data_IF_931994180508
#
_entry.id   IF_931994180508
#
_cell.length_a   1.000
_cell.length_b   1.000
_cell.length_c   1.000
_cell.angle_alpha   90.00
_cell.angle_beta   90.00
_cell.angle_gamma   90.00
#
_symmetry.space_group_name_H-M   'P 1'
#
loop_
_entity.id
_entity.type
_entity.pdbx_description
1 polymer ?
2 non-polymer ?
3 non-polymer ?
4 water ?
#
# COMPACT_ATOMS: atom_id res chain seq x y z
N UNK A 2 6.68 -16.78 -4.17
CA UNK A 2 6.57 -15.29 -4.14
C UNK A 2 5.11 -14.82 -4.17
N UNK A 3 4.86 -13.56 -3.75
CA UNK A 3 3.43 -13.14 -3.80
C UNK A 3 2.75 -13.21 -5.12
N UNK A 4 1.48 -13.60 -5.10
CA UNK A 4 0.68 -13.57 -6.31
C UNK A 4 0.56 -12.16 -6.81
N UNK A 5 0.38 -11.26 -5.85
CA UNK A 5 0.35 -9.81 -6.07
C UNK A 5 0.91 -9.06 -4.90
N UNK A 6 1.66 -8.02 -5.21
CA UNK A 6 2.07 -7.03 -4.25
C UNK A 6 1.28 -5.77 -4.59
N UNK A 7 0.51 -5.27 -3.62
CA UNK A 7 -0.25 -4.03 -3.79
C UNK A 7 0.42 -2.83 -3.21
N UNK A 8 0.46 -1.76 -4.00
CA UNK A 8 1.05 -0.48 -3.57
C UNK A 8 0.07 0.62 -3.94
N UNK A 9 0.14 1.71 -3.22
CA UNK A 9 -0.68 2.87 -3.55
C UNK A 9 -0.76 3.83 -2.37
N UNK A 10 -1.30 5.00 -2.63
CA UNK A 10 -1.46 6.00 -1.59
C UNK A 10 -2.46 5.60 -0.49
N UNK A 11 -2.53 6.39 0.60
CA UNK A 11 -3.71 6.16 1.46
C UNK A 11 -5.06 6.37 0.74
N UNK A 12 -6.02 5.49 0.99
CA UNK A 12 -7.30 5.56 0.31
C UNK A 12 -7.39 4.74 -0.94
N UNK A 13 -6.24 4.28 -1.48
CA UNK A 13 -6.25 3.61 -2.76
C UNK A 13 -6.92 2.26 -2.65
N UNK A 14 -6.88 1.66 -1.45
CA UNK A 14 -7.61 0.47 -1.17
C UNK A 14 -6.76 -0.75 -0.87
N UNK A 15 -5.54 -0.56 -0.35
CA UNK A 15 -4.58 -1.69 -0.11
C UNK A 15 -5.19 -2.68 0.85
N UNK A 16 -5.77 -2.16 1.91
CA UNK A 16 -6.48 -2.98 2.91
C UNK A 16 -7.70 -3.61 2.32
N UNK A 17 -8.57 -2.82 1.70
CA UNK A 17 -9.79 -3.32 1.16
C UNK A 17 -9.59 -4.32 0.03
N UNK A 18 -8.75 -3.97 -0.94
CA UNK A 18 -8.57 -4.83 -2.10
C UNK A 18 -7.70 -6.04 -1.75
N UNK A 19 -6.69 -5.82 -0.89
CA UNK A 19 -5.88 -6.88 -0.27
C UNK A 19 -6.73 -7.99 0.29
N UNK A 20 -7.68 -7.63 1.10
CA UNK A 20 -8.66 -8.59 1.64
C UNK A 20 -9.48 -9.33 0.56
N UNK A 21 -10.16 -8.58 -0.28
CA UNK A 21 -11.07 -9.18 -1.30
C UNK A 21 -10.32 -10.05 -2.29
N UNK A 22 -9.15 -9.54 -2.68
CA UNK A 22 -8.26 -10.25 -3.64
C UNK A 22 -7.77 -11.57 -3.04
N UNK A 23 -7.36 -11.55 -1.75
CA UNK A 23 -6.91 -12.77 -1.05
C UNK A 23 -8.05 -13.78 -0.89
N UNK A 24 -9.25 -13.26 -0.63
CA UNK A 24 -10.41 -14.06 -0.54
C UNK A 24 -10.76 -14.70 -1.89
N UNK A 25 -10.67 -13.93 -2.97
CA UNK A 25 -11.13 -14.45 -4.22
C UNK A 25 -10.15 -15.51 -4.70
N UNK A 26 -8.86 -15.32 -4.41
CA UNK A 26 -7.79 -16.25 -4.86
C UNK A 26 -7.70 -17.46 -3.90
N UNK A 27 -8.21 -17.26 -2.67
CA UNK A 27 -8.03 -18.19 -1.58
C UNK A 27 -6.55 -18.29 -1.21
N UNK A 28 -5.95 -17.17 -0.80
CA UNK A 28 -4.52 -17.15 -0.48
C UNK A 28 -4.36 -16.28 0.80
N UNK A 29 -3.22 -16.36 1.49
CA UNK A 29 -3.02 -15.57 2.75
C UNK A 29 -2.72 -14.13 2.40
N UNK A 30 -3.07 -13.28 3.33
CA UNK A 30 -2.85 -11.84 3.22
C UNK A 30 -1.83 -11.37 4.26
N UNK A 31 -0.76 -10.73 3.78
CA UNK A 31 0.30 -10.22 4.70
C UNK A 31 0.42 -8.71 4.43
N UNK A 32 0.20 -7.95 5.50
CA UNK A 32 0.41 -6.51 5.51
C UNK A 32 1.74 -6.12 6.18
N UNK A 33 2.64 -5.43 5.49
CA UNK A 33 3.99 -5.21 6.04
C UNK A 33 4.03 -4.33 7.31
N UNK A 34 3.13 -3.35 7.42
CA UNK A 34 2.97 -2.64 8.71
C UNK A 34 2.56 -3.58 9.86
N UNK A 35 1.57 -4.43 9.64
CA UNK A 35 1.19 -5.37 10.69
C UNK A 35 2.37 -6.30 11.01
N UNK A 36 3.04 -6.82 9.96
CA UNK A 36 4.22 -7.72 10.13
C UNK A 36 5.36 -7.08 10.93
N UNK A 37 5.58 -5.79 10.72
CA UNK A 37 6.59 -5.09 11.48
C UNK A 37 6.23 -5.03 12.96
N UNK A 38 4.96 -4.77 13.27
CA UNK A 38 4.52 -4.66 14.67
C UNK A 38 4.46 -6.02 15.36
N UNK A 39 3.98 -7.02 14.64
CA UNK A 39 4.10 -8.41 15.09
C UNK A 39 5.55 -8.94 15.27
N UNK A 40 6.52 -8.49 14.45
CA UNK A 40 7.95 -8.87 14.61
C UNK A 40 8.66 -8.07 15.71
N UNK A 41 8.15 -6.90 16.08
CA UNK A 41 8.91 -6.06 17.05
C UNK A 41 8.28 -5.96 18.43
N UNK A 42 6.98 -6.23 18.52
CA UNK A 42 6.23 -5.94 19.72
C UNK A 42 6.03 -4.45 19.92
N UNK A 43 6.38 -3.63 18.91
CA UNK A 43 6.29 -2.18 19.10
C UNK A 43 5.41 -1.62 18.00
N UNK A 44 4.72 -0.52 18.29
CA UNK A 44 3.76 0.03 17.32
C UNK A 44 4.58 0.83 16.36
N UNK A 45 4.04 1.08 15.18
CA UNK A 45 4.82 1.77 14.18
C UNK A 45 5.31 3.14 14.70
N UNK A 46 4.40 3.90 15.31
CA UNK A 46 4.71 5.28 15.77
C UNK A 46 5.84 5.26 16.78
N UNK A 47 5.79 4.26 17.64
CA UNK A 47 6.82 4.03 18.68
C UNK A 47 8.21 3.76 18.13
N UNK A 48 8.33 2.99 17.04
CA UNK A 48 9.64 2.77 16.43
C UNK A 48 10.16 4.09 15.86
N UNK A 49 9.27 4.83 15.20
CA UNK A 49 9.57 6.15 14.66
C UNK A 49 10.04 7.06 15.79
N UNK A 50 9.20 7.22 16.78
CA UNK A 50 9.54 8.15 17.88
C UNK A 50 10.88 7.78 18.55
N UNK A 51 11.06 6.49 18.83
CA UNK A 51 12.24 6.04 19.56
C UNK A 51 13.48 5.94 18.68
N UNK A 52 13.38 5.23 17.55
CA UNK A 52 14.54 4.95 16.71
C UNK A 52 14.63 5.83 15.50
N UNK A 53 13.53 6.49 15.14
CA UNK A 53 13.55 7.34 13.94
C UNK A 53 13.43 6.63 12.59
N UNK A 54 13.36 7.44 11.54
CA UNK A 54 12.84 6.99 10.26
C UNK A 54 13.77 6.02 9.55
N UNK A 55 15.05 6.34 9.53
CA UNK A 55 16.02 5.49 8.87
C UNK A 55 16.01 4.08 9.50
N UNK A 56 15.88 4.02 10.82
CA UNK A 56 15.83 2.75 11.53
C UNK A 56 14.55 2.02 11.24
N UNK A 57 13.40 2.70 11.33
CA UNK A 57 12.11 2.08 10.91
C UNK A 57 12.27 1.55 9.46
N UNK A 58 12.79 2.38 8.53
CA UNK A 58 12.89 1.99 7.11
C UNK A 58 13.74 0.76 6.89
N UNK A 59 14.83 0.68 7.66
CA UNK A 59 15.74 -0.47 7.66
C UNK A 59 14.99 -1.72 8.09
N UNK A 60 14.31 -1.64 9.21
CA UNK A 60 13.47 -2.71 9.65
C UNK A 60 12.39 -3.08 8.63
N UNK A 61 11.66 -2.08 8.14
CA UNK A 61 10.63 -2.31 7.13
C UNK A 61 11.22 -3.03 5.91
N UNK A 62 12.36 -2.60 5.42
CA UNK A 62 12.96 -3.21 4.27
C UNK A 62 13.33 -4.68 4.55
N UNK A 63 13.70 -5.05 5.77
CA UNK A 63 13.92 -6.50 6.03
C UNK A 63 12.62 -7.26 6.04
N UNK A 64 11.56 -6.69 6.62
CA UNK A 64 10.29 -7.34 6.64
C UNK A 64 9.80 -7.54 5.19
N UNK A 65 9.94 -6.50 4.37
CA UNK A 65 9.54 -6.57 2.95
C UNK A 65 10.33 -7.64 2.17
N UNK A 66 11.65 -7.59 2.26
CA UNK A 66 12.47 -8.59 1.60
C UNK A 66 12.09 -10.00 2.05
N UNK A 67 11.85 -10.18 3.33
CA UNK A 67 11.45 -11.52 3.83
C UNK A 67 10.09 -11.97 3.28
N UNK A 68 9.08 -11.10 3.29
CA UNK A 68 7.82 -11.43 2.69
C UNK A 68 7.92 -11.70 1.18
N UNK A 69 8.70 -10.90 0.45
CA UNK A 69 8.79 -11.20 -0.97
C UNK A 69 9.34 -12.59 -1.21
N UNK A 70 10.29 -13.00 -0.38
CA UNK A 70 10.90 -14.33 -0.57
C UNK A 70 9.99 -15.44 -0.10
N UNK A 71 9.29 -15.19 1.01
CA UNK A 71 8.57 -16.25 1.72
C UNK A 71 7.05 -16.35 1.53
N UNK A 72 6.39 -15.25 1.19
CA UNK A 72 4.92 -15.23 1.09
C UNK A 72 4.39 -15.56 -0.33
N UNK A 73 3.35 -16.40 -0.45
CA UNK A 73 2.84 -16.80 -1.75
C UNK A 73 1.50 -16.18 -2.07
N UNK A 74 0.98 -15.39 -1.13
CA UNK A 74 -0.34 -14.86 -1.28
C UNK A 74 -0.34 -13.45 -1.78
N UNK A 75 -1.23 -12.66 -1.24
CA UNK A 75 -1.21 -11.21 -1.48
C UNK A 75 -0.39 -10.52 -0.40
N UNK A 76 0.45 -9.58 -0.81
CA UNK A 76 1.23 -8.77 0.08
C UNK A 76 0.87 -7.31 -0.15
N UNK A 77 0.54 -6.67 0.95
CA UNK A 77 0.19 -5.25 0.98
C UNK A 77 1.38 -4.46 1.55
N UNK A 78 1.95 -3.53 0.77
CA UNK A 78 3.06 -2.69 1.26
C UNK A 78 2.72 -1.36 1.95
N UNK A 79 3.34 -1.13 3.11
CA UNK A 79 3.26 0.17 3.80
C UNK A 79 3.48 1.26 2.77
N UNK A 80 2.77 2.38 2.93
CA UNK A 80 2.83 3.50 1.98
C UNK A 80 4.22 4.02 1.67
N UNK A 81 5.09 4.01 2.66
CA UNK A 81 6.43 4.64 2.51
C UNK A 81 7.54 3.70 2.13
N UNK A 82 7.23 2.41 2.05
CA UNK A 82 8.23 1.41 1.79
C UNK A 82 8.98 1.72 0.51
N UNK A 83 8.27 2.21 -0.52
CA UNK A 83 8.90 2.42 -1.83
C UNK A 83 9.91 3.57 -1.81
N UNK A 84 9.91 4.37 -0.74
CA UNK A 84 10.96 5.38 -0.56
C UNK A 84 12.36 4.82 -0.36
N UNK A 85 12.44 3.54 -0.01
CA UNK A 85 13.68 2.88 0.26
C UNK A 85 14.19 2.28 -1.05
N UNK A 86 15.35 2.75 -1.53
CA UNK A 86 15.78 2.22 -2.79
C UNK A 86 15.92 0.68 -2.71
N UNK A 87 16.38 0.14 -1.59
CA UNK A 87 16.47 -1.33 -1.39
C UNK A 87 15.15 -2.11 -1.58
N UNK A 88 14.05 -1.50 -1.15
CA UNK A 88 12.72 -2.03 -1.41
C UNK A 88 12.38 -2.00 -2.93
N UNK A 89 12.69 -0.90 -3.60
CA UNK A 89 12.44 -0.78 -5.03
C UNK A 89 13.23 -1.86 -5.84
N UNK A 90 14.43 -2.18 -5.33
CA UNK A 90 15.29 -3.18 -5.95
C UNK A 90 14.69 -4.59 -5.77
N UNK A 91 14.33 -4.88 -4.55
CA UNK A 91 13.81 -6.18 -4.14
C UNK A 91 12.48 -6.46 -4.83
N UNK A 92 11.68 -5.43 -5.09
CA UNK A 92 10.44 -5.64 -5.82
C UNK A 92 10.60 -6.13 -7.25
N UNK A 93 11.71 -5.77 -7.91
CA UNK A 93 11.88 -6.08 -9.31
C UNK A 93 11.71 -7.55 -9.60
N UNK A 94 10.82 -7.87 -10.54
CA UNK A 94 10.56 -9.23 -10.93
C UNK A 94 9.30 -9.77 -10.33
N UNK A 95 8.73 -9.02 -9.41
CA UNK A 95 7.50 -9.41 -8.71
C UNK A 95 6.29 -8.81 -9.48
N UNK A 96 5.11 -9.29 -9.14
CA UNK A 96 3.86 -8.77 -9.62
C UNK A 96 3.43 -7.68 -8.67
N UNK A 97 3.45 -6.46 -9.18
CA UNK A 97 3.25 -5.28 -8.34
C UNK A 97 2.09 -4.45 -8.91
N UNK A 98 1.00 -4.43 -8.17
CA UNK A 98 -0.19 -3.86 -8.67
C UNK A 98 -0.25 -2.50 -7.99
N UNK A 99 -0.28 -1.45 -8.78
CA UNK A 99 -0.38 -0.09 -8.23
C UNK A 99 -1.82 0.40 -8.35
N UNK A 100 -2.44 0.52 -7.19
CA UNK A 100 -3.80 1.01 -6.99
C UNK A 100 -3.73 2.59 -7.06
N UNK A 101 -4.05 3.06 -8.26
CA UNK A 101 -4.14 4.51 -8.54
C UNK A 101 -5.40 5.21 -7.98
N UNK A 102 -5.19 6.45 -7.52
CA UNK A 102 -6.30 7.29 -7.07
C UNK A 102 -5.87 8.74 -7.19
N UNK A 103 -6.88 9.59 -7.30
CA UNK A 103 -6.62 10.99 -7.43
C UNK A 103 -6.54 11.56 -6.03
N UNK A 104 -5.92 12.73 -5.88
CA UNK A 104 -5.89 13.44 -4.61
C UNK A 104 -7.30 13.69 -4.05
N UNK A 105 -8.20 14.11 -4.92
CA UNK A 105 -9.62 14.34 -4.56
C UNK A 105 -10.28 13.11 -3.89
N UNK A 106 -10.21 11.99 -4.59
CA UNK A 106 -10.76 10.74 -4.08
C UNK A 106 -9.97 10.27 -2.88
N UNK A 107 -8.65 10.39 -2.95
CA UNK A 107 -7.82 10.05 -1.83
C UNK A 107 -8.28 10.69 -0.53
N UNK A 108 -8.40 12.01 -0.59
CA UNK A 108 -8.81 12.79 0.59
C UNK A 108 -10.17 12.35 1.07
N UNK A 109 -11.11 12.17 0.14
CA UNK A 109 -12.46 11.70 0.48
C UNK A 109 -12.46 10.36 1.23
N UNK A 110 -11.68 9.40 0.75
CA UNK A 110 -11.70 8.06 1.33
C UNK A 110 -11.01 8.00 2.72
N UNK A 111 -10.11 8.95 2.98
CA UNK A 111 -9.41 8.99 4.23
C UNK A 111 -10.04 10.11 5.11
N UNK A 112 -11.14 10.72 4.66
CA UNK A 112 -11.68 11.91 5.35
C UNK A 112 -12.75 11.63 6.39
N UNK A 113 -13.06 10.35 6.59
CA UNK A 113 -14.10 9.91 7.53
C UNK A 113 -15.55 10.00 7.05
N UNK A 114 -16.47 9.90 7.98
CA UNK A 114 -17.88 9.98 7.64
C UNK A 114 -18.49 11.35 7.92
N UNK A 115 -17.63 12.37 7.92
CA UNK A 115 -18.08 13.74 8.15
C UNK A 115 -18.57 14.28 6.85
N UNK A 116 -19.66 15.01 6.89
CA UNK A 116 -20.36 15.39 5.67
C UNK A 116 -19.70 16.65 5.12
N UNK A 117 -19.11 17.45 6.00
CA UNK A 117 -18.41 18.66 5.59
C UNK A 117 -16.90 18.57 5.94
N UNK A 118 -16.08 18.02 5.01
CA UNK A 118 -14.62 17.98 5.23
C UNK A 118 -13.87 19.33 5.10
N UNK A 119 -14.41 20.25 4.32
CA UNK A 119 -13.69 21.52 4.11
C UNK A 119 -13.69 22.35 5.40
N UNK A 120 -14.70 22.15 6.24
CA UNK A 120 -14.79 22.95 7.46
C UNK A 120 -13.68 22.69 8.43
N UNK A 121 -13.02 21.55 8.30
CA UNK A 121 -11.94 21.17 9.21
C UNK A 121 -10.66 21.99 8.92
N UNK A 122 -10.60 22.61 7.75
CA UNK A 122 -9.42 23.34 7.33
C UNK A 122 -8.77 22.60 6.17
N UNK A 123 -8.02 23.33 5.33
CA UNK A 123 -7.38 22.67 4.16
C UNK A 123 -6.11 21.84 4.42
N UNK A 124 -5.55 21.91 5.62
CA UNK A 124 -4.22 21.34 5.87
C UNK A 124 -4.09 19.85 5.58
N UNK A 125 -5.07 19.03 5.95
CA UNK A 125 -4.89 17.57 5.76
C UNK A 125 -4.80 17.23 4.26
N UNK A 126 -5.62 17.90 3.44
CA UNK A 126 -5.68 17.68 1.99
C UNK A 126 -4.47 18.18 1.23
N UNK A 127 -3.89 19.27 1.72
CA UNK A 127 -2.63 19.78 1.22
C UNK A 127 -1.48 18.80 1.50
N UNK A 128 -1.42 18.27 2.73
CA UNK A 128 -0.45 17.24 3.10
C UNK A 128 -0.65 15.99 2.24
N UNK A 129 -1.91 15.70 1.89
CA UNK A 129 -2.22 14.52 1.06
C UNK A 129 -1.71 14.77 -0.35
N UNK A 130 -1.96 15.96 -0.88
CA UNK A 130 -1.42 16.34 -2.21
C UNK A 130 0.09 16.28 -2.26
N UNK A 131 0.73 16.71 -1.20
CA UNK A 131 2.20 16.70 -1.16
C UNK A 131 2.70 15.26 -1.16
N UNK A 132 2.09 14.46 -0.29
CA UNK A 132 2.41 13.00 -0.23
C UNK A 132 2.32 12.29 -1.58
N UNK A 133 1.21 12.53 -2.32
CA UNK A 133 1.00 12.03 -3.68
C UNK A 133 2.09 12.46 -4.63
N UNK A 134 2.51 13.72 -4.49
CA UNK A 134 3.57 14.30 -5.29
C UNK A 134 4.90 13.53 -5.11
N UNK A 135 5.22 13.24 -3.86
CA UNK A 135 6.40 12.45 -3.52
C UNK A 135 6.25 10.96 -3.97
N UNK A 136 5.12 10.36 -3.64
CA UNK A 136 4.94 8.87 -3.74
C UNK A 136 4.51 8.31 -5.09
N UNK A 137 3.56 8.97 -5.74
CA UNK A 137 3.05 8.47 -7.03
C UNK A 137 4.13 8.16 -8.08
N UNK A 138 5.18 9.02 -8.23
CA UNK A 138 6.20 8.65 -9.20
C UNK A 138 6.93 7.35 -8.86
N UNK A 139 7.13 7.10 -7.58
CA UNK A 139 7.70 5.85 -7.15
C UNK A 139 6.83 4.59 -7.38
N UNK A 140 5.53 4.69 -7.11
CA UNK A 140 4.58 3.62 -7.46
C UNK A 140 4.55 3.34 -8.94
N UNK A 141 4.57 4.38 -9.77
CA UNK A 141 4.61 4.19 -11.23
C UNK A 141 5.89 3.40 -11.65
N UNK A 142 7.01 3.72 -11.01
CA UNK A 142 8.29 3.09 -11.29
C UNK A 142 8.27 1.58 -11.02
N UNK A 143 7.84 1.20 -9.84
CA UNK A 143 7.84 -0.24 -9.45
C UNK A 143 6.66 -1.10 -10.01
N UNK A 144 5.63 -0.49 -10.54
CA UNK A 144 4.42 -1.22 -10.95
C UNK A 144 4.68 -2.13 -12.15
N UNK A 145 3.98 -3.26 -12.16
CA UNK A 145 3.83 -4.10 -13.35
C UNK A 145 2.40 -4.14 -13.85
N UNK A 146 1.44 -3.75 -12.99
CA UNK A 146 0.04 -3.57 -13.36
C UNK A 146 -0.42 -2.27 -12.66
N UNK A 147 -1.01 -1.39 -13.45
CA UNK A 147 -1.54 -0.14 -12.93
C UNK A 147 -3.02 -0.20 -12.99
N UNK A 148 -3.66 0.00 -11.86
CA UNK A 148 -5.11 -0.10 -11.79
C UNK A 148 -5.77 1.19 -11.27
N UNK A 149 -6.62 1.82 -12.07
CA UNK A 149 -7.26 3.07 -11.66
C UNK A 149 -8.50 2.80 -10.86
N UNK A 150 -8.50 3.19 -9.58
CA UNK A 150 -9.55 2.83 -8.64
C UNK A 150 -10.56 3.95 -8.47
N UNK A 151 -10.33 5.08 -9.16
CA UNK A 151 -11.21 6.28 -9.17
C UNK A 151 -12.54 5.92 -9.81
N UNK A 152 -13.62 6.02 -9.02
CA UNK A 152 -14.99 5.66 -9.44
C UNK A 152 -15.12 4.23 -9.89
N UNK A 153 -14.37 3.33 -9.24
CA UNK A 153 -14.63 1.90 -9.35
C UNK A 153 -14.94 1.28 -7.99
N UNK A 154 -15.89 0.37 -7.98
CA UNK A 154 -16.25 -0.42 -6.81
C UNK A 154 -15.04 -1.35 -6.50
N UNK A 155 -14.81 -1.68 -5.22
CA UNK A 155 -13.84 -2.74 -4.87
C UNK A 155 -14.00 -4.05 -5.64
N UNK A 156 -15.24 -4.52 -5.78
CA UNK A 156 -15.59 -5.61 -6.70
C UNK A 156 -15.05 -5.47 -8.12
N UNK A 157 -15.28 -4.32 -8.76
CA UNK A 157 -14.74 -4.00 -10.09
C UNK A 157 -13.19 -3.98 -10.13
N UNK A 158 -12.55 -3.40 -9.12
CA UNK A 158 -11.06 -3.35 -9.06
C UNK A 158 -10.53 -4.79 -8.96
N UNK A 159 -11.17 -5.60 -8.12
CA UNK A 159 -10.77 -7.00 -7.95
C UNK A 159 -10.89 -7.80 -9.21
N UNK A 160 -12.01 -7.65 -9.93
CA UNK A 160 -12.18 -8.29 -11.23
C UNK A 160 -11.11 -7.93 -12.24
N UNK A 161 -10.81 -6.66 -12.28
CA UNK A 161 -9.82 -6.18 -13.21
C UNK A 161 -8.48 -6.88 -12.98
N UNK A 162 -8.12 -7.00 -11.71
CA UNK A 162 -6.84 -7.59 -11.31
C UNK A 162 -6.86 -9.06 -11.63
N UNK A 163 -7.91 -9.72 -11.15
CA UNK A 163 -8.02 -11.16 -11.38
C UNK A 163 -7.99 -11.61 -12.86
N UNK A 164 -8.60 -10.82 -13.73
CA UNK A 164 -8.55 -11.11 -15.16
C UNK A 164 -7.14 -10.94 -15.75
N UNK A 165 -6.26 -10.30 -15.00
CA UNK A 165 -4.90 -10.01 -15.47
C UNK A 165 -3.85 -10.70 -14.64
N UNK A 166 -4.30 -11.71 -13.89
CA UNK A 166 -3.47 -12.55 -13.04
C UNK A 166 -3.93 -14.03 -13.11
N UNK A 167 -4.23 -14.53 -14.31
CA UNK A 167 -4.61 -15.95 -14.48
C UNK A 167 -3.32 -16.80 -14.61
N UNK A 168 -3.43 -18.11 -14.44
CA UNK A 168 -2.23 -18.95 -14.39
C UNK A 168 -2.23 -19.96 -15.54
X LIG B 1 -5.44 1.80 2.28
X LIG B 1 -5.19 0.52 3.05
X LIG B 1 -5.11 3.08 3.03
X LIG B 1 -4.91 1.81 0.86
X LIG B 1 -8.32 1.22 2.54
X LIG B 1 -8.04 1.25 4.00
X LIG B 1 -8.60 -0.03 1.69
X LIG B 1 -6.99 1.92 1.93
X LIG B 1 -9.49 2.19 2.04
X LIG B 1 -9.74 3.42 2.71
X LIG B 1 -11.24 3.61 2.71
X LIG B 1 -11.63 3.93 1.40
X LIG B 1 -12.12 2.43 3.14
X LIG B 1 -13.19 2.91 3.97
X LIG B 1 -12.68 1.89 1.85
X LIG B 1 -14.02 1.41 1.90
X LIG B 1 -12.57 3.06 0.88
X LIG B 1 -12.21 2.50 -0.45
X LIG B 1 -11.14 1.72 -0.76
X LIG B 1 -11.19 1.34 -2.05
X LIG B 1 -12.34 1.84 -2.59
X LIG B 1 -13.03 1.86 -3.92
X LIG B 1 -12.49 1.18 -4.98
X LIG B 1 -14.24 2.54 -4.02
X LIG B 1 -14.75 3.22 -2.96
X LIG B 1 -14.15 3.27 -1.76
X LIG B 1 -13.00 2.60 -1.51
X LIG C 1 -14.36 -8.94 -4.70
#
# INVERSE_FOLDING_TARGET
MAPKAVLVGLPGSGKSTIGRRLAKALGVGLLDTDVAIEQRTGRSIADIFATDGEQEFRRIEEDVVRAALADHDGVLSLGGGAVTSPGVRAALAGHTVVYLEISAAEGVRRTGGNTVRPLLAGPDRAEKYRALMAKRAPLYRRVATMRVDTNRRNPGAVVRHILSRLQVPSPSEAATLEHHHHHH
ADP PB O1B O2B O3B PA O1A O2A O3A O5' C5' C4' O4' C3' O3' C2' O2' C1' N9 C8 N7 C5 C6 N6 N1 C2 N3 C4
CL CL
#
